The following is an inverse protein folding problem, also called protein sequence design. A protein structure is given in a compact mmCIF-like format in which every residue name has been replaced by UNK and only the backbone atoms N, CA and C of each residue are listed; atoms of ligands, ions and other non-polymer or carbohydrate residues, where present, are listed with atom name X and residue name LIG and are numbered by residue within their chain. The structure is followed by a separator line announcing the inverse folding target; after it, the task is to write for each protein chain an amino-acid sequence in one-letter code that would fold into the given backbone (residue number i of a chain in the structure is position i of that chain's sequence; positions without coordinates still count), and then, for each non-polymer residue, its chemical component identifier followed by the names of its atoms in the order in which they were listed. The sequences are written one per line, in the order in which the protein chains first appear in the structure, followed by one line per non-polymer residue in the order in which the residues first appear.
data_IF_294578233555
#
_entry.id   IF_294578233555
#
_cell.length_a   1.000
_cell.length_b   1.000
_cell.length_c   1.000
_cell.angle_alpha   90.00
_cell.angle_beta   90.00
_cell.angle_gamma   90.00
#
_symmetry.space_group_name_H-M   'P 1'
#
loop_
_entity.id
_entity.type
_entity.pdbx_description
1 polymer ?
#
# COMPACT_ATOMS: atom_id res chain seq x y z
N UNK A 1 -0.86 -1.67 -21.28
CA UNK A 1 0.75 -1.71 -21.12
C UNK A 1 1.79 -2.97 -20.64
N UNK A 2 2.41 -3.05 -21.29
CA UNK A 2 2.92 -4.76 -21.24
C UNK A 2 4.63 -4.13 -20.77
N UNK A 3 4.42 -3.95 -19.36
CA UNK A 3 6.11 -3.94 -19.08
C UNK A 3 6.95 -5.02 -18.94
N UNK A 4 6.57 -6.31 -18.62
CA UNK A 4 7.26 -7.22 -18.32
C UNK A 4 7.83 -8.04 -19.69
N UNK A 5 7.31 -7.68 -20.80
CA UNK A 5 7.76 -8.36 -22.20
C UNK A 5 9.15 -7.09 -22.31
N UNK A 6 9.48 -6.63 -21.28
CA UNK A 6 10.80 -5.88 -21.99
C UNK A 6 12.22 -6.71 -21.21
N UNK A 7 11.52 -7.41 -20.13
CA UNK A 7 12.65 -8.11 -19.02
C UNK A 7 12.54 -9.61 -19.79
N UNK A 8 14.00 -10.31 -20.02
CA UNK A 8 14.41 -11.34 -20.08
C UNK A 8 14.48 -12.26 -18.65
N UNK A 9 14.32 -13.71 -19.06
CA UNK A 9 14.37 -14.40 -17.70
C UNK A 9 15.58 -14.95 -17.60
N UNK A 10 15.47 -15.41 -16.29
CA UNK A 10 16.64 -15.72 -15.70
C UNK A 10 16.70 -17.57 -15.50
N UNK A 11 15.54 -17.98 -15.97
CA UNK A 11 15.16 -19.33 -15.96
C UNK A 11 14.52 -20.01 -17.22
N UNK A 12 14.36 -21.58 -17.49
CA UNK A 12 13.91 -22.23 -18.33
C UNK A 12 12.66 -22.04 -17.92
N UNK A 13 11.52 -21.39 -18.59
CA UNK A 13 10.43 -21.47 -18.05
C UNK A 13 9.58 -21.83 -19.27
N UNK A 14 8.65 -23.17 -19.61
CA UNK A 14 8.18 -23.62 -20.71
C UNK A 14 6.44 -23.40 -20.53
N UNK A 15 6.13 -23.22 -21.92
CA UNK A 15 4.71 -22.70 -21.54
C UNK A 15 3.94 -23.52 -22.54
N UNK A 16 2.43 -23.50 -22.60
CA UNK A 16 1.54 -24.19 -23.38
C UNK A 16 1.44 -23.36 -25.04
N UNK A 17 1.48 -23.63 -25.93
CA UNK A 17 1.18 -22.78 -27.10
C UNK A 17 -0.39 -22.23 -26.83
N UNK A 18 -0.13 -20.57 -27.32
CA UNK A 18 -1.37 -19.74 -26.71
C UNK A 18 -1.93 -20.50 -28.23
N UNK A 19 -3.68 -20.60 -27.70
CA UNK A 19 -5.22 -20.84 -28.63
C UNK A 19 -4.66 -20.08 -30.35
N UNK A 20 -4.54 -20.94 -30.83
CA UNK A 20 -4.60 -20.28 -32.52
C UNK A 20 -3.38 -19.96 -33.07
N UNK A 21 -2.57 -20.36 -32.27
CA UNK A 21 -0.87 -20.30 -32.65
C UNK A 21 -0.21 -21.58 -32.20
N UNK A 22 -0.35 -22.64 -32.93
CA UNK A 22 -0.02 -24.37 -32.87
C UNK A 22 1.67 -23.59 -34.04
N UNK A 23 2.54 -24.80 -33.45
CA UNK A 23 3.79 -24.12 -33.90
C UNK A 23 3.59 -25.46 -35.45
N UNK A 24 3.89 -25.01 -36.67
CA UNK A 24 3.38 -25.64 -37.82
C UNK A 24 4.56 -25.78 -38.74
N UNK A 25 4.92 -27.15 -39.28
CA UNK A 25 6.02 -27.00 -40.34
C UNK A 25 5.47 -26.25 -41.49
N UNK A 26 6.55 -26.11 -42.88
CA UNK A 26 6.26 -25.62 -43.91
C UNK A 26 5.41 -25.39 -44.81
N UNK A 27 4.19 -26.97 -44.41
CA UNK A 27 3.42 -27.59 -45.30
C UNK A 27 1.81 -26.97 -44.41
N UNK A 28 2.37 -26.43 -43.55
CA UNK A 28 0.93 -26.03 -42.69
C UNK A 28 0.71 -27.22 -41.66
N UNK A 29 1.26 -28.16 -41.18
CA UNK A 29 0.95 -29.69 -40.42
C UNK A 29 1.29 -28.97 -38.79
N UNK A 30 0.66 -29.54 -37.90
CA UNK A 30 0.69 -29.05 -36.78
C UNK A 30 1.65 -29.83 -36.31
N UNK A 31 3.31 -29.52 -35.60
CA UNK A 31 4.11 -29.76 -35.33
C UNK A 31 4.35 -30.75 -34.26
N UNK A 32 4.41 -31.76 -33.88
CA UNK A 32 4.25 -32.95 -32.47
C UNK A 32 5.77 -33.55 -32.32
N UNK A 33 5.70 -33.36 -31.21
CA UNK A 33 7.41 -34.71 -30.75
C UNK A 33 7.53 -35.70 -31.33
N UNK A 34 8.89 -36.55 -30.73
CA UNK A 34 9.20 -37.62 -31.84
C UNK A 34 8.12 -38.92 -30.94
N UNK A 35 7.11 -38.69 -30.21
CA UNK A 35 6.27 -39.40 -29.62
C UNK A 35 4.84 -38.93 -29.59
N UNK A 36 4.73 -38.23 -30.61
CA UNK A 36 2.90 -37.36 -30.94
C UNK A 36 3.27 -36.74 -29.41
N UNK A 37 3.72 -35.68 -28.89
CA UNK A 37 4.02 -35.10 -27.77
C UNK A 37 3.27 -34.15 -28.48
N UNK A 38 3.00 -32.59 -27.38
CA UNK A 38 2.37 -31.47 -27.80
C UNK A 38 3.67 -31.07 -27.55
N UNK A 39 3.70 -29.77 -28.75
CA UNK A 39 5.16 -28.94 -28.74
C UNK A 39 4.70 -28.01 -27.66
N UNK A 40 5.79 -27.10 -27.20
CA UNK A 40 5.29 -26.38 -26.08
C UNK A 40 6.75 -25.02 -26.63
N UNK A 41 6.41 -23.85 -25.87
CA UNK A 41 7.02 -22.77 -26.34
C UNK A 41 8.17 -22.45 -25.08
N UNK A 42 9.50 -22.17 -25.10
CA UNK A 42 10.05 -21.84 -24.21
C UNK A 42 10.12 -20.34 -24.19
N UNK A 43 9.66 -19.47 -23.11
CA UNK A 43 9.62 -17.93 -22.64
C UNK A 43 11.33 -17.57 -22.77
N UNK A 44 11.49 -17.03 -23.55
CA UNK A 44 12.41 -15.70 -23.35
C UNK A 44 12.72 -14.85 -22.54
N UNK A 45 11.31 -14.26 -22.70
CA UNK A 45 10.90 -13.30 -22.23
C UNK A 45 10.12 -13.16 -20.78
N UNK A 46 9.69 -12.16 -19.86
CA UNK A 46 8.88 -12.44 -18.53
C UNK A 46 7.79 -11.88 -19.02
N UNK A 47 6.77 -12.50 -18.90
CA UNK A 47 5.22 -12.30 -18.67
C UNK A 47 4.04 -12.37 -17.95
N UNK A 48 2.94 -11.25 -17.49
CA UNK A 48 2.22 -11.81 -16.59
C UNK A 48 1.23 -12.67 -16.20
N UNK A 49 1.46 -13.07 -14.52
CA UNK A 49 1.48 -14.25 -14.53
C UNK A 49 2.85 -15.26 -13.80
N UNK A 50 3.88 -15.09 -14.15
CA UNK A 50 4.72 -15.67 -13.93
C UNK A 50 5.15 -14.74 -12.41
N UNK A 51 5.61 -16.21 -11.49
CA UNK A 51 6.25 -15.39 -10.31
C UNK A 51 7.13 -14.62 -9.93
N UNK A 52 8.37 -14.31 -10.88
CA UNK A 52 9.63 -13.77 -10.87
C UNK A 52 9.77 -12.64 -12.22
N UNK A 53 8.16 -12.36 -12.19
CA UNK A 53 7.93 -11.46 -13.69
C UNK A 53 8.16 -9.72 -12.84
N UNK A 54 7.60 -9.47 -12.27
CA UNK A 54 8.03 -8.28 -11.31
C UNK A 54 9.23 -8.08 -10.90
N UNK A 55 10.28 -9.50 -10.09
CA UNK A 55 11.37 -9.04 -10.35
C UNK A 55 12.48 -8.76 -11.63
N UNK A 56 12.47 -9.96 -12.63
CA UNK A 56 12.78 -9.53 -13.72
C UNK A 56 12.53 -7.89 -14.30
N UNK A 57 11.58 -7.45 -14.04
CA UNK A 57 11.30 -6.34 -14.75
C UNK A 57 11.95 -4.92 -13.90
N UNK A 58 12.09 -5.39 -12.79
CA UNK A 58 12.65 -4.63 -11.76
C UNK A 58 13.74 -4.04 -12.03
N UNK A 59 14.81 -5.77 -12.08
CA UNK A 59 16.24 -5.83 -12.57
C UNK A 59 16.26 -5.02 -14.21
N UNK A 60 15.71 -5.00 -14.69
CA UNK A 60 15.67 -4.51 -16.20
C UNK A 60 15.34 -2.98 -16.31
N UNK A 61 14.61 -2.69 -15.75
CA UNK A 61 14.24 -1.41 -15.60
C UNK A 61 14.81 -0.36 -14.11
N UNK A 62 15.36 -1.18 -13.46
CA UNK A 62 16.48 -0.42 -12.59
C UNK A 62 17.87 0.21 -13.24
N UNK A 63 18.10 -1.20 -14.38
CA UNK A 63 20.03 -0.85 -14.84
C UNK A 63 19.66 0.24 -15.67
N UNK A 64 18.68 0.43 -16.55
CA UNK A 64 18.30 1.66 -17.40
C UNK A 64 18.26 2.63 -17.08
N UNK A 65 17.54 2.85 -15.70
CA UNK A 65 17.30 4.10 -14.99
C UNK A 65 18.85 4.97 -14.53
N UNK A 66 19.73 3.31 -14.09
CA UNK A 66 20.98 4.02 -13.81
C UNK A 66 21.63 4.17 -14.98
N UNK A 67 21.66 3.81 -16.06
CA UNK A 67 22.26 3.93 -17.37
C UNK A 67 21.52 5.31 -18.06
N UNK A 68 20.69 5.84 -17.61
CA UNK A 68 20.18 7.56 -18.00
C UNK A 68 20.51 8.51 -16.78
N UNK A 69 21.92 7.96 -15.74
CA UNK A 69 22.35 8.85 -14.97
C UNK A 69 21.70 9.09 -13.62
N UNK A 70 20.53 8.27 -12.83
CA UNK A 70 19.83 8.32 -12.14
C UNK A 70 20.14 7.90 -10.83
N UNK A 71 20.68 8.07 -9.89
CA UNK A 71 21.21 7.56 -8.57
C UNK A 71 20.27 7.17 -7.82
N UNK A 72 20.42 5.59 -7.77
CA UNK A 72 19.11 4.79 -6.69
C UNK A 72 19.00 4.96 -5.02
N UNK A 73 18.59 5.12 -4.19
CA UNK A 73 18.76 5.53 -3.23
C UNK A 73 18.81 4.36 -2.06
N UNK A 74 20.07 4.40 -1.41
CA UNK A 74 20.26 2.90 -0.57
C UNK A 74 19.38 2.42 0.26
N UNK A 75 19.03 3.52 0.98
CA UNK A 75 17.78 2.99 2.05
C UNK A 75 16.19 2.83 1.21
N UNK A 76 15.88 3.34 0.34
CA UNK A 76 14.67 2.86 -0.64
C UNK A 76 15.16 2.63 -2.19
N UNK A 77 15.11 1.50 -2.66
CA UNK A 77 15.41 0.84 -3.64
C UNK A 77 14.90 1.36 -5.04
N UNK A 78 13.66 1.80 -4.64
CA UNK A 78 11.95 2.25 -5.66
C UNK A 78 12.72 3.01 -5.69
N UNK A 79 12.93 4.15 -4.74
CA UNK A 79 13.64 5.50 -5.19
C UNK A 79 14.78 5.96 -5.88
N UNK A 80 14.79 6.68 -6.46
CA UNK A 80 16.13 7.61 -7.47
C UNK A 80 15.92 9.02 -7.42
N UNK A 81 17.29 9.27 -7.33
CA UNK A 81 17.51 11.07 -7.90
C UNK A 81 18.61 11.43 -8.72
N UNK A 82 18.17 12.37 -9.02
CA UNK A 82 19.43 13.00 -10.39
C UNK A 82 19.14 14.64 -9.85
N UNK A 83 20.60 14.96 -9.64
CA UNK A 83 20.74 16.11 -9.60
C UNK A 83 20.71 17.14 -11.12
N UNK A 84 19.90 17.88 -11.41
CA UNK A 84 19.68 18.54 -12.71
C UNK A 84 19.94 20.31 -12.70
N UNK A 85 21.10 20.92 -13.04
CA UNK A 85 21.89 22.42 -12.61
C UNK A 85 21.55 22.33 -10.90
N UNK A 86 20.95 23.58 -10.29
CA UNK A 86 21.03 23.49 -8.54
C UNK A 86 19.91 22.41 -8.56
N UNK A 87 19.14 21.96 -8.95
CA UNK A 87 17.12 21.19 -8.27
C UNK A 87 17.74 19.57 -8.35
N UNK A 88 17.25 18.92 -7.09
CA UNK A 88 16.87 17.50 -7.14
C UNK A 88 15.84 17.27 -8.11
N UNK A 89 16.06 16.33 -8.91
CA UNK A 89 14.54 15.61 -9.32
C UNK A 89 14.67 13.93 -8.35
N UNK A 90 13.21 13.66 -8.63
CA UNK A 90 12.95 12.49 -8.27
C UNK A 90 11.99 11.22 -8.83
N UNK A 91 12.28 10.42 -8.91
CA UNK A 91 11.81 9.21 -9.67
C UNK A 91 11.54 8.21 -9.05
N UNK A 92 10.14 7.88 -8.52
CA UNK A 92 9.62 6.61 -7.64
C UNK A 92 9.18 5.33 -8.57
N UNK A 93 9.60 4.41 -8.53
CA UNK A 93 8.88 3.17 -9.45
C UNK A 93 8.54 1.93 -8.34
N UNK A 94 7.41 1.29 -8.51
CA UNK A 94 6.55 0.28 -7.68
C UNK A 94 6.12 -0.47 -9.46
N UNK A 95 6.83 -1.08 -9.44
CA UNK A 95 6.52 -2.44 -10.94
C UNK A 95 6.45 -1.72 -11.60
N UNK A 96 5.41 -1.57 -12.81
CA UNK A 96 5.18 -0.64 -13.90
C UNK A 96 4.80 0.36 -13.49
N UNK A 97 4.15 1.09 -12.42
CA UNK A 97 4.02 2.51 -12.08
C UNK A 97 5.44 2.86 -11.87
N UNK A 98 5.38 4.46 -12.27
CA UNK A 98 6.16 5.56 -12.28
C UNK A 98 5.65 6.81 -12.11
N UNK A 99 6.63 7.35 -10.77
CA UNK A 99 5.98 8.53 -10.39
C UNK A 99 7.49 9.11 -10.54
N UNK A 100 7.05 10.84 -10.83
CA UNK A 100 8.20 11.57 -10.56
C UNK A 100 8.08 13.10 -10.76
N UNK A 101 9.01 13.73 -9.89
CA UNK A 101 9.20 14.67 -9.05
C UNK A 101 9.94 15.90 -10.21
N UNK A 102 9.42 17.11 -10.10
CA UNK A 102 10.43 17.89 -10.94
C UNK A 102 10.22 19.07 -10.55
N UNK A 103 11.29 20.56 -10.44
CA UNK A 103 10.51 21.47 -10.47
C UNK A 103 9.77 22.35 -11.57
N UNK A 104 8.66 22.79 -11.36
CA UNK A 104 7.64 23.18 -12.24
C UNK A 104 8.16 24.90 -12.80
N UNK A 105 7.51 24.39 -13.87
CA UNK A 105 7.88 25.41 -15.37
C UNK A 105 9.87 25.14 -15.75
N UNK A 106 9.72 23.69 -16.10
CA UNK A 106 11.03 22.97 -16.49
C UNK A 106 11.08 22.58 -17.91
N UNK A 107 11.91 22.54 -18.84
CA UNK A 107 12.09 21.18 -19.72
C UNK A 107 12.53 19.79 -19.10
N UNK A 108 12.66 20.02 -17.65
CA UNK A 108 13.31 18.84 -17.32
C UNK A 108 13.05 17.91 -17.72
N UNK A 109 11.11 17.27 -17.36
CA UNK A 109 10.93 16.34 -17.53
C UNK A 109 10.80 15.87 -18.85
N UNK A 110 10.56 16.69 -20.00
CA UNK A 110 10.39 16.38 -21.45
C UNK A 110 12.05 16.12 -21.22
N UNK A 111 13.00 16.16 -21.16
CA UNK A 111 14.06 15.74 -21.34
C UNK A 111 14.71 14.70 -20.68
N UNK A 112 14.24 13.90 -19.45
CA UNK A 112 14.34 12.64 -18.90
C UNK A 112 13.63 11.89 -19.34
N UNK A 113 12.18 11.96 -20.12
CA UNK A 113 11.34 11.57 -20.09
C UNK A 113 11.62 11.13 -21.77
N UNK A 114 12.47 11.71 -22.87
CA UNK A 114 12.51 11.71 -24.81
C UNK A 114 14.20 10.63 -24.14
N UNK A 115 15.07 10.73 -23.15
CA UNK A 115 16.10 9.66 -22.38
C UNK A 115 15.73 8.24 -22.60
N UNK A 116 14.28 8.07 -21.63
CA UNK A 116 14.06 6.73 -21.47
C UNK A 116 12.84 6.33 -22.20
N UNK A 117 12.35 6.68 -22.85
CA UNK A 117 11.92 6.58 -24.54
C UNK A 117 12.43 5.66 -25.37
N UNK A 118 13.94 6.25 -25.53
CA UNK A 118 15.07 5.51 -26.03
C UNK A 118 15.04 3.64 -25.77
N UNK A 119 14.65 3.76 -24.68
CA UNK A 119 14.86 2.17 -23.97
C UNK A 119 13.02 1.45 -23.92
N UNK A 120 12.31 2.40 -23.49
CA UNK A 120 10.89 1.75 -23.46
C UNK A 120 9.68 2.53 -24.01
N UNK A 121 8.59 2.21 -24.33
CA UNK A 121 7.32 2.82 -25.21
C UNK A 121 6.60 3.60 -23.55
N UNK A 122 6.67 4.48 -23.36
CA UNK A 122 6.35 5.41 -21.99
C UNK A 122 5.28 6.13 -22.55
N UNK A 123 4.45 6.04 -22.04
CA UNK A 123 2.91 6.93 -21.68
C UNK A 123 2.96 7.20 -20.59
N UNK A 124 3.17 8.81 -21.11
CA UNK A 124 3.05 9.95 -20.22
C UNK A 124 1.21 10.35 -19.39
N UNK A 125 1.10 9.77 -18.37
CA UNK A 125 -0.28 10.18 -18.09
C UNK A 125 -0.78 11.26 -16.93
N UNK A 126 0.19 12.45 -17.25
CA UNK A 126 0.05 13.43 -16.63
C UNK A 126 0.44 13.55 -15.30
N UNK A 127 -0.39 14.58 -14.57
CA UNK A 127 -0.19 14.47 -12.73
C UNK A 127 -0.87 13.16 -12.60
N UNK A 128 -0.33 13.06 -11.42
CA UNK A 128 -0.87 11.89 -10.76
C UNK A 128 -2.15 12.26 -9.77
N UNK A 129 -2.95 11.32 -10.51
CA UNK A 129 -4.58 11.61 -10.19
C UNK A 129 -4.66 10.55 -9.27
N UNK A 130 -4.32 9.45 -9.41
CA UNK A 130 -4.34 8.22 -8.91
C UNK A 130 -3.04 7.14 -8.91
N UNK A 131 -3.20 6.58 -8.19
CA UNK A 131 -2.23 5.48 -7.29
C UNK A 131 -2.48 4.56 -6.70
N UNK A 132 -2.18 3.38 -6.96
CA UNK A 132 -2.35 1.93 -5.56
C UNK A 132 -3.19 2.32 -5.26
N UNK A 133 -4.63 2.28 -6.03
CA UNK A 133 -5.81 2.33 -5.02
C UNK A 133 -6.39 3.49 -4.19
N UNK A 134 -5.57 5.12 -4.59
CA UNK A 134 -5.54 5.76 -3.46
C UNK A 134 -5.44 7.06 -5.06
N UNK A 135 -6.87 8.11 -4.89
CA UNK A 135 -6.99 9.36 -5.34
C UNK A 135 -5.39 10.30 -5.01
N UNK A 136 -5.28 11.40 -5.79
CA UNK A 136 -4.22 12.09 -5.25
C UNK A 136 -4.33 13.19 -5.75
N UNK A 137 -4.77 14.61 -4.63
CA UNK A 137 -4.77 15.67 -4.94
C UNK A 137 -3.72 16.15 -4.63
N UNK A 138 -3.43 17.47 -5.62
CA UNK A 138 -2.27 18.12 -5.08
C UNK A 138 -2.71 19.93 -5.59
N UNK A 139 -2.51 20.15 -4.98
CA UNK A 139 -2.49 21.66 -4.71
C UNK A 139 -1.00 22.45 -4.65
N UNK A 140 -0.65 23.59 -5.94
CA UNK A 140 1.08 23.00 -5.79
C UNK A 140 1.19 24.59 -5.23
N UNK A 141 0.16 25.40 -5.30
CA UNK A 141 0.05 26.69 -4.79
C UNK A 141 0.29 26.92 -3.32
N UNK A 142 -0.45 26.04 -2.67
CA UNK A 142 -0.48 25.51 -1.02
C UNK A 142 0.16 24.31 -0.69
N UNK A 143 1.06 23.98 -1.39
CA UNK A 143 1.76 22.53 -1.22
C UNK A 143 1.48 21.57 -0.68
N UNK A 144 0.51 21.42 -0.95
CA UNK A 144 -0.56 20.45 -0.36
C UNK A 144 -0.55 19.15 -1.23
N UNK A 145 -0.64 18.09 -0.27
CA UNK A 145 -1.17 16.67 -1.03
C UNK A 145 -1.61 16.08 -0.38
N UNK A 146 -3.09 15.60 -0.79
CA UNK A 146 -4.17 14.64 -0.06
C UNK A 146 -4.35 13.54 -0.56
N UNK A 147 -4.31 12.22 0.19
CA UNK A 147 -4.24 11.12 -0.35
C UNK A 147 -5.79 10.28 0.26
N UNK A 148 -6.55 9.80 -0.32
CA UNK A 148 -7.88 9.27 -0.39
C UNK A 148 -8.14 8.08 -0.82
N UNK A 149 -8.74 6.75 -0.28
CA UNK A 149 -9.11 5.56 -0.45
C UNK A 149 -10.92 5.75 -1.01
N UNK A 150 -11.40 7.06 -1.31
CA UNK A 150 -12.62 6.70 -0.98
C UNK A 150 -13.12 5.91 -2.25
N UNK A 151 -12.75 5.54 -3.88
CA UNK A 151 -12.95 4.57 -4.54
C UNK A 151 -13.12 3.12 -3.82
N UNK A 152 -12.06 2.84 -3.89
CA UNK A 152 -11.76 1.18 -2.59
C UNK A 152 -12.52 1.33 -1.51
N UNK A 153 -12.81 2.56 -0.80
CA UNK A 153 -14.03 1.91 0.82
C UNK A 153 -15.37 2.12 0.06
N UNK A 154 -15.95 2.34 -1.19
CA UNK A 154 -17.04 2.30 -2.03
C UNK A 154 -16.87 1.39 -2.54
N UNK A 155 -16.42 1.05 -3.30
CA UNK A 155 -16.34 -1.01 -3.74
C UNK A 155 -16.77 -1.78 -2.69
N UNK A 156 -16.03 -1.70 -1.63
CA UNK A 156 -15.75 -2.68 -0.32
C UNK A 156 -17.43 -2.21 0.47
N UNK A 157 -17.40 -1.28 0.43
CA UNK A 157 -19.59 -0.91 1.06
C UNK A 157 -20.08 -1.80 0.00
N UNK A 158 -20.30 -1.29 -1.05
CA UNK A 158 -20.79 -2.06 -2.16
C UNK A 158 -21.13 -3.90 -1.88
N UNK A 159 -19.61 -4.21 -1.58
CA UNK A 159 -19.60 -5.56 -1.49
C UNK A 159 -19.85 -6.10 -0.52
N UNK A 160 -20.40 -5.50 0.28
CA UNK A 160 -20.85 -5.78 1.92
C UNK A 160 -21.72 -5.46 2.34
N UNK A 161 -22.75 -4.51 1.30
CA UNK A 161 -23.72 -3.52 1.65
C UNK A 161 -24.99 -4.80 2.54
N UNK A 162 -25.32 -5.98 1.71
CA UNK A 162 -26.44 -6.71 2.17
C UNK A 162 -26.04 -7.29 3.71
N UNK A 163 -25.03 -7.06 4.29
CA UNK A 163 -24.70 -7.71 5.50
C UNK A 163 -24.23 -6.43 6.63
N UNK A 164 -24.17 -5.26 5.91
CA UNK A 164 -24.78 -4.24 7.06
C UNK A 164 -25.98 -3.92 7.12
N UNK A 165 -26.05 -4.21 8.60
CA UNK A 165 -27.73 -3.87 8.98
C UNK A 165 -28.33 -3.10 9.14
N UNK A 166 -27.36 -1.87 9.77
CA UNK A 166 -27.58 -0.99 10.76
C UNK A 166 -27.40 0.45 9.42
N UNK A 167 -28.51 1.52 9.73
CA UNK A 167 -28.47 2.68 9.28
C UNK A 167 -26.98 3.47 9.58
N UNK A 168 -27.11 4.62 8.62
CA UNK A 168 -26.06 5.38 9.04
C UNK A 168 -25.89 6.30 9.80
N UNK A 169 -25.26 6.16 10.75
CA UNK A 169 -24.81 6.92 12.18
C UNK A 169 -24.29 8.05 11.90
N UNK A 170 -24.95 9.21 12.50
CA UNK A 170 -23.95 10.48 12.32
C UNK A 170 -22.89 11.05 13.63
N UNK A 171 -22.56 9.97 13.91
CA UNK A 171 -21.41 10.17 14.90
C UNK A 171 -20.42 9.80 14.74
N UNK A 172 -19.30 10.14 14.53
CA UNK A 172 -18.09 9.74 13.63
C UNK A 172 -17.00 9.31 14.98
N UNK A 173 -17.73 8.35 16.21
CA UNK A 173 -16.23 7.77 17.25
C UNK A 173 -15.99 7.08 16.07
N UNK A 174 -14.21 6.80 16.80
CA UNK A 174 -13.75 5.78 16.64
C UNK A 174 -14.19 4.28 16.54
N UNK A 175 -13.62 2.94 15.80
CA UNK A 175 -14.26 2.32 15.60
C UNK A 175 -13.92 1.15 16.89
N UNK A 176 -13.75 2.08 18.34
CA UNK A 176 -13.15 0.80 19.28
C UNK A 176 -14.36 0.71 20.75
N UNK A 177 -15.36 0.02 20.06
CA UNK A 177 -16.38 -0.54 20.87
C UNK A 177 -16.46 -1.61 21.50
N UNK A 178 -16.98 -2.12 22.59
CA UNK A 178 -16.33 -3.32 23.31
C UNK A 178 -16.70 -4.54 22.52
N UNK A 179 -17.88 -4.61 21.21
CA UNK A 179 -18.04 -5.28 20.46
C UNK A 179 -16.90 -5.76 19.81
N UNK A 180 -15.77 -4.66 19.39
CA UNK A 180 -14.24 -4.83 18.85
C UNK A 180 -13.14 -5.21 19.59
N UNK A 181 -13.34 -4.72 20.71
CA UNK A 181 -12.41 -5.03 21.75
C UNK A 181 -12.16 -6.47 22.88
N UNK A 182 -13.20 -5.90 23.09
CA UNK A 182 -13.98 -7.75 23.56
C UNK A 182 -14.63 -9.18 23.41
N UNK A 183 -13.65 -9.43 22.12
CA UNK A 183 -14.13 -10.53 21.06
C UNK A 183 -13.96 -11.81 21.50
N UNK A 184 -14.80 -13.02 21.35
CA UNK A 184 -14.84 -14.41 22.26
C UNK A 184 -14.21 -15.18 21.44
N UNK A 185 -13.60 -15.71 21.13
CA UNK A 185 -12.81 -16.75 21.03
C UNK A 185 -13.28 -18.39 20.80
N UNK A 186 -13.46 -18.20 19.35
CA UNK A 186 -14.05 -19.55 18.87
C UNK A 186 -12.08 -21.28 18.91
N UNK A 187 -12.60 -22.54 19.12
CA UNK A 187 -12.41 -23.27 19.33
C UNK A 187 -11.46 -23.49 17.58
N UNK A 188 -10.22 -22.88 17.52
CA UNK A 188 -9.45 -22.92 16.44
C UNK A 188 -9.49 -24.35 15.42
N UNK A 189 -9.88 -25.42 15.64
CA UNK A 189 -10.04 -26.66 15.58
C UNK A 189 -11.42 -27.43 15.05
N UNK A 190 -12.10 -26.08 15.82
CA UNK A 190 -13.82 -26.41 14.90
C UNK A 190 -13.90 -25.61 13.51
N UNK A 191 -14.69 -26.98 13.17
CA UNK A 191 -15.00 -27.21 11.49
C UNK A 191 -15.46 -25.79 10.91
N UNK A 192 -16.77 -25.10 12.18
CA UNK A 192 -17.60 -24.00 11.56
C UNK A 192 -16.01 -22.47 11.74
N UNK A 193 -15.06 -22.50 12.25
CA UNK A 193 -14.07 -21.43 12.26
C UNK A 193 -13.58 -21.72 11.10
N UNK A 194 -13.05 -22.50 10.53
CA UNK A 194 -12.21 -22.39 8.81
C UNK A 194 -13.67 -21.47 8.19
N UNK A 195 -14.92 -21.62 7.98
CA UNK A 195 -15.23 -20.67 7.73
C UNK A 195 -15.34 -19.44 7.41
N UNK A 196 -15.55 -19.18 9.05
CA UNK A 196 -15.58 -17.18 9.36
C UNK A 196 -13.99 -16.83 9.13
N UNK A 197 -12.95 -17.68 9.82
CA UNK A 197 -11.24 -17.28 9.54
C UNK A 197 -11.91 -17.07 7.49
N UNK A 198 -11.97 -17.48 6.97
CA UNK A 198 -11.20 -17.52 5.36
C UNK A 198 -12.08 -16.03 5.33
N UNK A 199 -13.36 -15.93 5.69
CA UNK A 199 -14.44 -14.39 5.36
C UNK A 199 -13.47 -13.01 6.08
N UNK A 200 -13.16 -13.68 7.41
CA UNK A 200 -12.39 -12.60 8.04
C UNK A 200 -11.06 -11.93 7.86
N UNK A 201 -10.32 -13.82 7.23
CA UNK A 201 -8.94 -12.90 6.50
C UNK A 201 -9.66 -11.88 5.01
N UNK A 202 -10.12 -12.19 4.57
CA UNK A 202 -10.57 -11.65 2.96
C UNK A 202 -11.15 -10.52 3.26
N UNK A 203 -12.03 -9.88 4.54
CA UNK A 203 -12.27 -8.80 4.62
C UNK A 203 -11.32 -7.73 5.62
N UNK A 204 -10.56 -8.92 6.58
CA UNK A 204 -9.64 -7.77 7.33
C UNK A 204 -8.25 -7.22 6.41
N UNK A 205 -7.72 -8.64 5.43
CA UNK A 205 -6.87 -8.08 4.15
C UNK A 205 -7.29 -6.48 3.42
N UNK A 206 -8.52 -6.59 3.08
CA UNK A 206 -8.56 -5.67 2.51
C UNK A 206 -8.81 -4.15 3.51
N UNK A 207 -9.32 -4.10 4.57
CA UNK A 207 -9.48 -3.21 5.80
C UNK A 207 -7.80 -2.87 6.08
N UNK A 208 -6.67 -3.81 6.33
CA UNK A 208 -5.22 -4.01 6.12
C UNK A 208 -4.71 -2.70 5.14
N UNK A 209 -5.48 -2.81 4.05
CA UNK A 209 -4.82 -2.40 3.51
C UNK A 209 -4.79 -0.60 3.25
N UNK A 210 -6.49 -0.26 3.53
CA UNK A 210 -6.79 0.52 3.83
C UNK A 210 -6.37 1.45 4.98
N UNK A 211 -5.87 0.82 6.36
CA UNK A 211 -5.70 1.31 7.00
C UNK A 211 -4.06 1.48 7.42
N UNK A 212 -3.46 0.91 6.95
CA UNK A 212 -1.92 0.83 6.54
C UNK A 212 -1.05 2.52 5.49
N UNK A 213 -2.29 2.37 4.37
CA UNK A 213 -2.12 3.61 3.60
C UNK A 213 -2.65 4.76 3.64
N UNK A 214 -4.05 4.77 3.94
CA UNK A 214 -4.42 6.45 4.18
C UNK A 214 -5.25 6.68 5.44
N UNK A 215 -5.55 5.48 5.96
CA UNK A 215 -6.96 5.16 7.00
C UNK A 215 -6.02 5.02 8.44
N UNK A 216 -5.16 5.45 9.30
CA UNK A 216 -4.45 4.82 10.66
C UNK A 216 -5.52 5.39 11.74
N UNK A 217 -6.68 5.73 11.79
CA UNK A 217 -7.68 6.16 12.50
C UNK A 217 -8.38 4.70 12.45
N UNK A 218 -8.66 3.36 11.90
CA UNK A 218 -9.14 1.94 12.15
C UNK A 218 -7.88 1.15 12.18
N UNK A 219 -6.70 1.41 12.73
CA UNK A 219 -5.33 0.64 12.49
C UNK A 219 -5.48 0.02 13.94
N UNK A 220 -5.90 0.49 14.86
CA UNK A 220 -6.70 -0.23 16.30
C UNK A 220 -7.35 -1.50 16.41
N UNK A 221 -8.57 -0.75 16.38
CA UNK A 221 -10.15 -1.76 15.73
C UNK A 221 -9.53 -2.86 14.68
N UNK A 222 -8.89 -2.81 14.06
CA UNK A 222 -8.47 -3.72 12.74
C UNK A 222 -7.38 -4.78 13.63
N UNK A 223 -6.39 -4.12 14.27
CA UNK A 223 -5.32 -4.86 15.33
C UNK A 223 -6.58 -5.60 16.29
N UNK A 224 -7.24 -5.47 16.93
CA UNK A 224 -7.75 -5.52 18.01
C UNK A 224 -8.36 -7.01 17.29
N UNK A 225 -9.31 -6.89 15.90
CA UNK A 225 -9.97 -7.69 14.99
C UNK A 225 -9.15 -9.01 15.32
N UNK A 226 -7.84 -8.82 14.09
CA UNK A 226 -6.81 -9.77 13.67
C UNK A 226 -6.46 -10.60 14.37
N UNK A 227 -6.18 -9.89 15.93
CA UNK A 227 -5.23 -11.08 16.63
C UNK A 227 -6.13 -12.13 16.83
N UNK A 228 -7.75 -12.51 16.69
CA UNK A 228 -8.40 -13.18 17.41
C UNK A 228 -8.55 -13.81 16.01
N UNK A 229 -8.11 -14.01 14.89
CA UNK A 229 -8.93 -14.73 13.67
C UNK A 229 -8.34 -15.77 13.14
N UNK A 230 -7.56 -16.42 14.45
CA UNK A 230 -7.22 -17.72 14.75
C UNK A 230 -8.46 -18.58 15.03
N UNK A 231 -9.66 -18.14 15.67
CA UNK A 231 -10.40 -19.14 16.56
C UNK A 231 -11.51 -18.30 15.94
N UNK A 232 -11.47 -17.84 15.23
CA UNK A 232 -12.70 -16.78 14.35
C UNK A 232 -14.17 -17.17 14.00
N UNK A 233 -15.31 -16.41 14.39
CA UNK A 233 -16.28 -16.77 14.41
C UNK A 233 -17.40 -15.47 14.01
N UNK A 234 -18.40 -15.66 14.28
CA UNK A 234 -19.34 -15.14 13.32
C UNK A 234 -19.52 -14.04 14.86
N UNK A 235 -18.84 -13.26 15.67
CA UNK A 235 -18.96 -12.18 16.19
C UNK A 235 -17.53 -11.46 15.93
N UNK A 236 -16.62 -11.81 15.43
CA UNK A 236 -15.29 -11.68 14.82
C UNK A 236 -15.71 -11.02 13.79
N UNK A 237 -16.29 -10.99 12.35
CA UNK A 237 -17.21 -11.37 11.76
C UNK A 237 -17.82 -10.28 11.36
N UNK A 238 -18.68 -9.72 12.44
CA UNK A 238 -19.34 -8.63 12.48
C UNK A 238 -18.72 -7.17 13.14
N UNK A 239 -17.63 -7.44 14.01
CA UNK A 239 -16.72 -6.75 14.94
C UNK A 239 -16.37 -5.73 13.26
N UNK A 240 -15.60 -6.67 12.69
CA UNK A 240 -14.87 -6.37 11.06
C UNK A 240 -16.18 -5.29 10.31
N UNK A 241 -17.33 -6.10 10.33
CA UNK A 241 -18.40 -5.17 9.70
C UNK A 241 -18.60 -4.05 10.36
N UNK A 242 -18.60 -3.39 11.71
CA UNK A 242 -18.52 -2.15 12.16
C UNK A 242 -16.91 -1.30 11.83
N UNK A 243 -16.09 -1.93 11.58
CA UNK A 243 -15.19 -1.02 11.13
C UNK A 243 -15.30 -0.78 9.61
N UNK A 244 -16.32 -1.18 8.69
CA UNK A 244 -16.48 -1.09 7.18
C UNK A 244 -17.84 -0.04 7.55
N UNK A 245 -18.75 0.17 8.61
CA UNK A 245 -19.78 1.31 8.28
C UNK A 245 -19.21 2.27 9.11
N UNK A 246 -18.07 2.29 9.99
CA UNK A 246 -17.02 3.66 10.44
C UNK A 246 -16.73 4.01 9.00
N UNK A 247 -15.80 3.29 7.98
CA UNK A 247 -15.22 3.60 6.43
C UNK A 247 -16.15 4.28 6.19
N UNK A 248 -17.66 3.98 5.52
CA UNK A 248 -18.73 4.33 5.16
C UNK A 248 -19.28 5.49 5.44
N UNK A 249 -19.04 6.21 6.73
CA UNK A 249 -19.87 7.17 7.39
C UNK A 249 -18.33 8.36 7.06
N UNK A 250 -17.35 8.23 7.21
CA UNK A 250 -15.79 8.52 6.94
C UNK A 250 -15.11 8.16 5.25
N UNK A 251 -15.73 7.72 4.30
CA UNK A 251 -15.26 7.78 2.98
C UNK A 251 -14.62 8.61 2.64
N UNK A 252 -15.17 10.29 2.83
CA UNK A 252 -14.17 10.83 2.14
C UNK A 252 -12.68 11.63 2.97
N UNK A 253 -12.92 10.89 3.93
CA UNK A 253 -11.10 11.43 5.08
C UNK A 253 -9.99 11.27 4.43
N UNK A 254 -9.38 12.14 4.16
CA UNK A 254 -7.98 11.96 3.48
C UNK A 254 -6.65 11.93 4.68
N UNK A 255 -5.57 11.26 4.47
CA UNK A 255 -4.46 12.24 4.94
C UNK A 255 -4.06 13.29 4.12
N UNK A 256 -3.71 14.74 4.94
CA UNK A 256 -2.83 16.02 3.73
C UNK A 256 -1.87 15.94 4.61
N UNK A 257 -0.59 15.80 3.63
CA UNK A 257 0.20 16.36 3.71
C UNK A 257 0.31 18.03 3.77
N UNK A 258 1.08 19.36 4.48
CA UNK A 258 1.28 20.74 4.10
C UNK A 258 1.65 21.33 5.40
N UNK A 259 2.38 22.08 5.28
CA UNK A 259 2.58 22.93 6.71
C UNK A 259 1.88 23.73 6.90
N UNK A 260 0.21 23.93 6.24
CA UNK A 260 -0.04 24.75 6.56
C UNK A 260 -1.36 24.75 7.75
N UNK A 261 -1.95 23.29 8.40
CA UNK A 261 -3.03 23.13 9.19
C UNK A 261 -2.19 23.85 11.09
N UNK A 262 -2.85 24.87 11.20
CA UNK A 262 -2.25 25.70 12.19
C UNK A 262 -3.05 25.15 13.76
N UNK A 263 -4.41 24.87 12.92
CA UNK A 263 -5.26 24.12 14.11
C UNK A 263 -4.63 22.83 14.46
N UNK A 264 -4.46 21.74 13.47
CA UNK A 264 -3.99 20.45 14.45
C UNK A 264 -2.64 20.48 15.11
N UNK A 265 -1.95 21.35 14.31
CA UNK A 265 -0.41 21.53 15.03
C UNK A 265 -0.56 22.06 16.48
N UNK A 266 -1.70 23.25 16.59
CA UNK A 266 -1.91 23.59 17.92
C UNK A 266 -2.46 23.07 19.18
N UNK A 267 -3.06 21.84 18.21
CA UNK A 267 -4.16 20.82 19.29
C UNK A 267 -2.68 19.85 19.64
N UNK A 268 -1.83 19.48 18.68
CA UNK A 268 -0.88 18.35 19.30
C UNK A 268 0.34 19.11 20.67
N UNK A 269 0.25 20.20 20.03
CA UNK A 269 1.24 20.98 21.26
C UNK A 269 0.72 21.03 22.42
N UNK A 270 -0.50 21.91 22.73
CA UNK A 270 -1.41 21.06 23.45
C UNK A 270 -1.58 20.27 24.24
N UNK A 271 -1.56 19.28 23.99
CA UNK A 271 -2.19 17.81 24.20
C UNK A 271 -0.87 17.25 24.20
N UNK A 272 0.17 17.07 23.73
CA UNK A 272 1.42 15.80 23.49
C UNK A 272 2.36 16.57 24.73
N UNK A 273 2.57 15.47 25.75
CA UNK A 273 2.95 15.50 27.17
C UNK A 273 4.66 16.33 26.58
N UNK A 274 5.57 15.70 26.13
CA UNK A 274 7.22 16.29 25.54
C UNK A 274 6.84 17.23 24.55
N UNK A 275 6.11 17.10 23.79
CA UNK A 275 6.17 17.98 22.23
C UNK A 275 6.55 19.82 22.99
N UNK A 276 7.36 20.43 23.24
CA UNK A 276 7.56 21.73 23.96
C UNK A 276 7.60 22.51 23.20
N UNK A 277 7.83 22.62 21.55
CA UNK A 277 8.29 23.76 20.98
C UNK A 277 7.12 22.80 18.96
N UNK A 278 7.07 24.06 17.93
CA UNK A 278 6.86 23.61 16.67
C UNK A 278 7.81 22.57 16.01
N UNK A 279 8.05 21.98 16.20
CA UNK A 279 9.11 21.06 15.16
C UNK A 279 8.71 20.79 13.67
N UNK A 280 7.77 21.80 12.97
CA UNK A 280 6.80 21.25 12.09
C UNK A 280 7.32 21.69 10.39
N UNK A 281 8.89 21.63 10.78
CA UNK A 281 9.65 22.41 9.33
C UNK A 281 9.04 21.57 8.12
N UNK A 282 9.49 21.78 6.70
CA UNK A 282 9.14 20.93 5.50
C UNK A 282 9.64 19.40 5.56
N UNK A 283 10.66 19.63 6.59
CA UNK A 283 11.83 18.43 6.62
C UNK A 283 11.55 17.49 8.23
N UNK A 284 10.78 17.80 9.09
CA UNK A 284 10.81 17.73 10.49
C UNK A 284 10.18 16.04 10.42
N UNK A 285 10.69 15.41 11.30
CA UNK A 285 9.68 14.21 11.84
C UNK A 285 9.59 13.92 13.04
N UNK A 286 8.34 13.83 13.42
CA UNK A 286 7.88 13.89 14.64
C UNK A 286 7.49 12.57 15.08
N UNK A 287 7.29 12.01 16.04
CA UNK A 287 6.86 10.78 16.57
C UNK A 287 6.13 10.96 17.99
N UNK A 288 4.84 10.28 17.62
CA UNK A 288 4.01 9.90 18.73
C UNK A 288 3.43 9.07 19.30
N UNK A 289 4.12 8.89 20.91
CA UNK A 289 3.70 7.25 20.96
C UNK A 289 2.71 7.42 22.37
N UNK A 290 1.92 6.48 22.28
CA UNK A 290 0.81 6.19 23.23
C UNK A 290 1.38 4.45 23.98
N UNK A 291 1.06 4.22 25.26
CA UNK A 291 0.89 2.83 25.59
C UNK A 291 0.12 2.80 26.90
N UNK A 292 -0.57 1.14 26.88
CA UNK A 292 -1.17 1.08 27.67
C UNK A 292 -0.50 0.52 29.34
N UNK A 293 0.05 0.30 30.03
CA UNK A 293 0.63 -0.01 31.56
C UNK A 293 -0.39 -0.31 32.10
N UNK A 294 0.08 -1.62 32.50
CA UNK A 294 -0.62 -2.63 33.58
C UNK A 294 -1.63 -3.58 33.58
N UNK A 295 -1.80 -3.83 32.32
CA UNK A 295 -2.78 -5.16 31.73
C UNK A 295 -1.89 -6.34 31.40
N UNK A 296 -2.66 -7.05 31.15
CA UNK A 296 -1.67 -8.66 30.82
C UNK A 296 -0.97 -8.63 29.53
N UNK A 297 -1.93 -8.04 28.44
CA UNK A 297 -0.84 -7.62 27.29
C UNK A 297 -0.96 -6.44 26.81
N UNK A 298 0.19 -5.36 27.40
CA UNK A 298 0.12 -4.26 27.35
C UNK A 298 0.37 -3.89 25.94
N UNK A 299 -0.27 -2.73 25.63
CA UNK A 299 -0.22 -2.08 24.32
C UNK A 299 0.60 -0.87 23.70
N UNK A 300 1.60 -0.76 22.69
CA UNK A 300 2.16 0.70 22.46
C UNK A 300 1.73 0.63 21.13
N UNK A 301 1.59 1.98 20.65
CA UNK A 301 1.12 2.88 19.15
C UNK A 301 2.41 3.87 19.26
N UNK A 302 2.76 4.16 18.03
CA UNK A 302 3.23 5.24 17.55
C UNK A 302 2.63 5.43 16.32
N UNK A 303 2.81 7.23 16.02
CA UNK A 303 2.51 7.72 14.87
C UNK A 303 3.62 8.56 14.46
N UNK A 304 4.21 8.55 13.40
CA UNK A 304 4.87 9.39 12.65
C UNK A 304 4.18 10.10 11.50
N UNK A 305 4.99 11.42 11.82
CA UNK A 305 4.19 12.75 11.19
C UNK A 305 5.68 13.52 10.33
N UNK A 306 5.60 13.66 8.84
CA UNK A 306 6.04 14.69 8.33
C UNK A 306 5.05 15.51 7.67
N UNK A 307 5.30 17.22 7.40
CA UNK A 307 4.74 18.14 6.82
C UNK A 307 3.49 18.03 7.05
N UNK A 308 3.39 17.78 8.93
CA UNK A 308 2.07 17.73 9.40
C UNK A 308 0.74 16.79 9.58
N UNK A 309 1.22 16.28 8.47
CA UNK A 309 0.33 14.69 8.48
C UNK A 309 1.33 12.88 8.67
N UNK A 310 0.33 12.07 8.54
CA UNK A 310 1.03 10.68 9.73
C UNK A 310 1.29 10.36 8.21
N UNK A 311 2.68 9.90 8.08
CA UNK A 311 3.08 8.91 7.18
C UNK A 311 3.70 7.10 7.97
N UNK A 312 3.66 7.05 8.71
CA UNK A 312 4.36 6.21 9.48
C UNK A 312 3.50 5.76 10.57
N UNK A 313 3.15 4.81 11.40
CA UNK A 313 2.44 4.05 12.49
C UNK A 313 2.35 2.48 12.51
N UNK A 314 2.27 2.16 13.76
CA UNK A 314 2.34 1.24 14.15
C UNK A 314 1.86 0.79 15.15
N UNK A 315 1.02 0.02 15.51
CA UNK A 315 0.15 -0.77 16.52
C UNK A 315 0.73 -2.27 17.49
N UNK A 316 1.10 -2.28 18.20
CA UNK A 316 1.46 -3.59 18.89
C UNK A 316 1.77 -4.03 20.21
N UNK A 317 2.10 -5.44 20.41
CA UNK A 317 1.91 -5.72 21.58
C UNK A 317 3.10 -5.18 22.35
N UNK A 318 3.63 -4.87 23.50
CA UNK A 318 4.71 -4.55 23.83
C UNK A 318 4.90 -5.77 24.77
N UNK A 319 6.56 -6.20 24.57
CA UNK A 319 6.66 -7.49 25.19
C UNK A 319 6.98 -7.10 26.72
N UNK A 320 6.41 -7.89 27.64
CA UNK A 320 7.26 -7.27 29.03
C UNK A 320 8.56 -7.17 29.07
N UNK A 321 9.26 -5.78 29.28
CA UNK A 321 10.85 -6.17 29.67
C UNK A 321 10.73 -5.66 31.17
N UNK A 322 11.21 -7.03 31.99
CA UNK A 322 11.70 -6.39 33.34
C UNK A 322 12.95 -5.43 33.33
N UNK A 323 12.65 -4.58 33.64
CA UNK A 323 13.70 -3.71 33.62
C UNK A 323 14.90 -3.64 35.07
N UNK A 324 15.84 -3.86 35.38
CA UNK A 324 16.38 -4.44 36.78
C UNK A 324 17.27 -3.38 37.25
N UNK A 325 16.52 -2.12 37.13
CA UNK A 325 17.24 -0.86 37.95
C UNK A 325 16.17 -0.49 39.04
N UNK A 326 17.17 -0.64 40.30
CA UNK A 326 16.61 0.23 41.05
C UNK A 326 16.40 1.72 41.22
N UNK A 327 15.46 2.09 41.93
CA UNK A 327 15.88 3.58 42.03
C UNK A 327 16.42 3.60 43.26
#
# INVERSE_FOLDING_TARGET
VTAYLNAMLDAKVFMLQAPGFPAVDKDGNVLVGPKGELMVCELNKSIYGLVQSGLMWEIEHHGTVKKCHWEQCPGEPCIFRKKINDTFCYMCTYVDNIWWGFPPNTDVKTKELELLAKHYNIVDLGPVAFSLGARVVQNLRLRQLALCQTPMIDEMINTYASEITEPMRKYRSLPCYPDVLDIVKNDPDDANTNKWRLECLKLGGKLNYIACFTRPDISAALSFCMRNVSGAGEELYNALLIIVRYLRDTRTYSIRYGTNDKEFRAHLLRHATDLREDLWSDFDVVWLSDASYGGPRPMACAIAFIGGAPFAWKIGHRPLRLSSTKV
#
